data_IF_455798947106
#
_entry.id   IF_455798947106
#
_cell.length_a   1.000
_cell.length_b   1.000
_cell.length_c   1.000
_cell.angle_alpha   90.00
_cell.angle_beta   90.00
_cell.angle_gamma   90.00
#
_symmetry.space_group_name_H-M   'P 1'
#
loop_
_entity.id
_entity.type
_entity.pdbx_description
1 polymer ?
#
# COMPACT_ATOMS: atom_id res chain seq x y z
N UNK A 1 16.91 0.26 -26.25
CA UNK A 1 16.44 1.01 -24.84
C UNK A 1 15.84 2.18 -25.06
N UNK A 2 14.82 2.99 -24.44
CA UNK A 2 14.58 4.56 -24.48
C UNK A 2 15.36 4.51 -23.53
N UNK A 3 16.04 5.81 -23.55
CA UNK A 3 16.85 6.24 -21.97
C UNK A 3 16.03 7.52 -21.60
N UNK A 4 15.36 6.62 -20.21
CA UNK A 4 14.62 7.52 -19.47
C UNK A 4 15.39 8.87 -18.97
N UNK A 5 14.86 10.03 -18.80
CA UNK A 5 15.02 11.09 -18.88
C UNK A 5 15.43 11.22 -17.05
N UNK A 6 16.35 12.03 -16.14
CA UNK A 6 16.15 11.83 -15.20
C UNK A 6 14.93 12.37 -14.59
N UNK A 7 13.90 13.35 -15.22
CA UNK A 7 12.57 13.39 -14.55
C UNK A 7 11.60 12.67 -14.83
N UNK A 8 11.67 11.76 -16.56
CA UNK A 8 10.62 10.77 -16.22
C UNK A 8 10.87 9.40 -15.61
N UNK A 9 12.00 9.21 -14.76
CA UNK A 9 12.38 8.22 -13.91
C UNK A 9 11.82 8.34 -12.94
N UNK A 10 12.12 9.59 -12.38
CA UNK A 10 11.53 10.32 -10.94
C UNK A 10 10.23 10.29 -11.06
N UNK A 11 9.15 10.80 -11.82
CA UNK A 11 7.78 10.90 -12.30
C UNK A 11 7.64 8.97 -12.26
N UNK A 12 7.81 8.43 -12.86
CA UNK A 12 7.78 6.90 -12.86
C UNK A 12 7.69 6.17 -11.61
N UNK A 13 8.67 6.44 -10.67
CA UNK A 13 8.97 6.09 -9.70
C UNK A 13 8.17 6.69 -8.33
N UNK A 14 7.62 8.07 -8.62
CA UNK A 14 6.43 8.59 -7.44
C UNK A 14 5.19 7.99 -8.17
N UNK A 15 4.81 7.40 -9.31
CA UNK A 15 3.32 6.85 -9.63
C UNK A 15 3.55 5.60 -9.35
N UNK A 16 4.10 4.86 -9.13
CA UNK A 16 4.67 3.00 -8.83
C UNK A 16 4.64 3.18 -7.47
N UNK A 17 5.05 3.80 -6.68
CA UNK A 17 4.93 4.20 -4.70
C UNK A 17 3.52 4.54 -4.90
N UNK A 18 2.61 5.77 -5.53
CA UNK A 18 1.36 5.88 -5.36
C UNK A 18 0.36 4.51 -5.34
N UNK A 19 0.60 3.75 -6.54
CA UNK A 19 0.14 2.83 -7.04
C UNK A 19 -0.01 1.72 -5.83
N UNK A 20 1.35 1.23 -5.25
CA UNK A 20 1.69 0.45 -4.30
C UNK A 20 1.47 0.95 -3.29
N UNK A 21 0.89 1.79 -2.60
CA UNK A 21 0.39 2.55 -1.24
C UNK A 21 -1.19 2.08 -1.54
N UNK A 22 -1.32 2.19 -2.44
CA UNK A 22 -3.18 2.31 -2.48
C UNK A 22 -3.48 1.16 -2.75
N UNK A 23 -2.78 0.26 -3.45
CA UNK A 23 -3.05 -1.64 -3.95
C UNK A 23 -2.92 -1.91 -2.16
N UNK A 24 -2.12 -1.90 -1.68
CA UNK A 24 -1.43 -2.20 -0.10
C UNK A 24 -2.98 -1.36 0.71
N UNK A 25 -3.66 -0.40 1.09
CA UNK A 25 -4.55 0.56 1.72
C UNK A 25 -5.70 -0.20 1.32
N UNK A 26 -6.24 -1.12 -0.07
CA UNK A 26 -6.88 -1.45 -0.47
C UNK A 26 -7.01 -3.01 -0.04
N UNK A 27 -5.82 -3.42 0.01
CA UNK A 27 -5.92 -5.15 0.85
C UNK A 27 -6.06 -5.06 2.29
N UNK A 28 -5.59 -3.76 3.19
CA UNK A 28 -6.12 -3.42 4.31
C UNK A 28 -7.49 -3.39 4.64
N UNK A 29 -8.45 -2.57 4.11
CA UNK A 29 -9.66 -1.98 3.80
C UNK A 29 -10.10 -3.41 3.55
N UNK A 30 -9.80 -4.77 3.41
CA UNK A 30 -10.89 -5.67 2.49
C UNK A 30 -11.01 -5.77 0.61
N UNK A 31 -10.84 -4.46 0.51
CA UNK A 31 -11.48 -3.78 -1.25
C UNK A 31 -11.06 -4.67 -1.70
N UNK A 32 -11.10 -4.34 -3.19
CA UNK A 32 -11.06 -5.86 -4.16
C UNK A 32 -9.83 -4.78 -4.80
N UNK A 33 -9.14 -5.72 -4.97
CA UNK A 33 -7.58 -5.84 -5.48
C UNK A 33 -7.31 -6.82 -7.19
N UNK A 34 -6.64 -6.20 -7.96
CA UNK A 34 -5.75 -7.47 -8.48
C UNK A 34 -5.63 -8.93 -8.60
N UNK A 35 -5.34 -9.22 -7.29
CA UNK A 35 -4.76 -10.38 -6.50
C UNK A 35 -5.95 -10.76 -6.44
N UNK A 36 -7.38 -10.45 -6.18
CA UNK A 36 -8.47 -11.58 -6.34
C UNK A 36 -9.34 -11.42 -7.81
N UNK A 37 -8.58 -11.32 -8.75
CA UNK A 37 -8.67 -11.85 -9.91
C UNK A 37 -7.87 -12.74 -10.67
N UNK A 38 -6.76 -13.13 -9.79
CA UNK A 38 -5.91 -13.63 -9.45
C UNK A 38 -6.46 -15.15 -9.86
N UNK A 39 -7.90 -15.58 -9.25
CA UNK A 39 -8.36 -16.58 -9.14
C UNK A 39 -9.92 -17.21 -8.56
N UNK A 40 -10.76 -17.68 -9.23
CA UNK A 40 -12.25 -17.29 -8.59
C UNK A 40 -12.28 -17.76 -7.03
N UNK A 41 -10.99 -18.59 -6.82
CA UNK A 41 -11.55 -19.70 -5.33
C UNK A 41 -10.62 -18.64 -4.04
N UNK A 42 -9.83 -17.66 -4.55
CA UNK A 42 -9.54 -16.71 -3.92
C UNK A 42 -10.41 -15.95 -2.61
N UNK A 43 -11.58 -15.55 -3.26
CA UNK A 43 -12.68 -15.01 -2.66
C UNK A 43 -13.47 -16.00 -1.43
N UNK A 44 -13.49 -16.88 -2.09
CA UNK A 44 -13.99 -18.10 -1.05
C UNK A 44 -13.66 -18.70 0.21
N UNK A 45 -12.43 -18.21 0.10
CA UNK A 45 -11.53 -19.11 1.32
C UNK A 45 -10.51 -17.94 2.13
N UNK A 46 -11.09 -17.74 3.17
CA UNK A 46 -11.02 -16.61 4.64
C UNK A 46 -9.47 -16.57 4.70
N UNK A 47 -8.69 -17.51 4.53
CA UNK A 47 -7.12 -17.66 4.44
C UNK A 47 -6.26 -16.91 3.44
N UNK A 48 -6.85 -16.76 2.66
CA UNK A 48 -6.13 -15.85 1.25
C UNK A 48 -6.39 -13.87 1.64
N UNK A 49 -7.15 -13.81 2.45
CA UNK A 49 -7.28 -12.38 2.98
C UNK A 49 -5.61 -11.84 3.80
N UNK A 50 -5.43 -12.96 4.42
CA UNK A 50 -3.70 -12.76 5.04
C UNK A 50 -2.41 -12.70 3.91
N UNK A 51 -2.95 -13.52 3.03
CA UNK A 51 -1.74 -13.52 1.73
C UNK A 51 -1.95 -12.13 0.68
N UNK A 52 -3.28 -12.01 0.64
CA UNK A 52 -3.70 -10.80 -0.12
C UNK A 52 -2.58 -9.50 0.40
N UNK A 53 -2.82 -9.20 1.71
CA UNK A 53 -2.01 -8.25 2.34
C UNK A 53 -0.52 -8.99 2.56
N UNK A 54 -0.08 -9.63 2.99
CA UNK A 54 1.32 -10.00 2.58
C UNK A 54 1.42 -9.90 1.04
N UNK A 55 1.04 -10.20 0.02
CA UNK A 55 1.39 -9.48 -1.45
C UNK A 55 1.40 -8.45 -1.46
N UNK A 56 0.71 -7.30 -1.02
CA UNK A 56 0.60 -5.79 -1.17
C UNK A 56 1.60 -5.51 -0.87
N UNK A 57 1.69 -5.89 0.93
CA UNK A 57 3.22 -5.36 1.82
C UNK A 57 4.31 -5.54 0.85
N UNK A 58 4.52 -6.56 0.08
CA UNK A 58 5.88 -7.25 -0.32
C UNK A 58 5.90 -6.58 -1.66
N UNK A 59 4.96 -5.89 -2.52
CA UNK A 59 5.08 -4.91 -3.86
C UNK A 59 5.39 -3.56 -3.08
N UNK A 60 4.82 -2.96 -2.10
CA UNK A 60 5.17 -1.99 -1.76
C UNK A 60 6.80 -1.83 -1.48
N UNK A 61 7.01 -2.79 -0.33
CA UNK A 61 8.76 -2.53 0.11
C UNK A 61 9.27 -2.72 -1.01
N UNK A 62 9.19 -4.06 -2.09
CA UNK A 62 10.22 -3.67 -3.48
C UNK A 62 9.95 -2.32 -3.81
N UNK A 63 8.77 -1.74 -4.50
CA UNK A 63 9.19 -0.24 -4.84
C UNK A 63 10.21 0.64 -4.00
N UNK A 64 9.20 0.74 -2.57
CA UNK A 64 10.57 1.50 -2.05
C UNK A 64 11.61 1.16 -1.61
N UNK A 65 12.41 0.15 -1.90
CA UNK A 65 13.51 -0.26 -2.09
C UNK A 65 13.77 -0.03 -3.11
N UNK A 66 13.66 0.02 -4.46
CA UNK A 66 13.83 0.44 -5.73
C UNK A 66 14.10 2.07 -5.77
N UNK A 67 13.04 2.04 -5.57
CA UNK A 67 12.94 4.33 -5.43
C UNK A 67 14.35 4.48 -4.43
N UNK A 68 14.60 3.97 -3.12
CA UNK A 68 15.45 4.20 -2.31
C UNK A 68 17.02 3.91 -2.80
N UNK A 69 17.41 2.72 -3.46
CA UNK A 69 18.16 2.66 -4.71
C UNK A 69 19.07 3.63 -5.42
N UNK A 70 17.70 4.22 -5.58
CA UNK A 70 17.44 5.01 -6.88
C UNK A 70 17.87 6.63 -6.87
N UNK A 71 17.77 6.82 -5.30
CA UNK A 71 18.03 7.85 -4.29
C UNK A 71 16.97 9.35 -4.73
N UNK A 72 15.54 8.11 -4.66
CA UNK A 72 14.41 8.90 -5.29
C UNK A 72 13.56 9.03 -3.81
N UNK A 73 13.20 10.13 -3.63
CA UNK A 73 12.36 10.76 -2.41
C UNK A 73 10.66 9.45 -2.40
N UNK A 74 10.91 8.43 -1.83
CA UNK A 74 9.68 7.69 -1.57
C UNK A 74 8.77 7.93 -0.24
N UNK A 75 8.83 9.03 0.51
CA UNK A 75 8.43 9.24 1.69
C UNK A 75 7.27 10.18 1.37
N UNK A 76 7.40 11.07 0.25
CA UNK A 76 6.40 12.45 0.56
C UNK A 76 4.93 11.82 0.83
N UNK A 77 4.17 10.91 -0.27
CA UNK A 77 3.01 10.18 -0.15
C UNK A 77 2.68 9.27 1.11
N UNK A 78 3.54 9.36 1.78
CA UNK A 78 3.54 8.85 3.11
C UNK A 78 3.40 9.66 4.54
N UNK A 79 2.59 9.02 5.67
CA UNK A 79 2.65 9.79 7.10
C UNK A 79 4.22 9.58 7.47
N UNK A 80 4.52 9.93 8.45
CA UNK A 80 5.83 9.72 9.55
C UNK A 80 5.83 8.32 10.26
N UNK A 81 3.84 7.81 10.64
CA UNK A 81 4.08 7.10 10.78
C UNK A 81 4.29 5.81 9.85
N UNK A 82 3.64 5.71 8.64
CA UNK A 82 3.48 4.56 7.54
C UNK A 82 4.74 4.74 7.18
N UNK A 83 5.83 5.56 6.81
CA UNK A 83 7.96 5.32 7.02
C UNK A 83 8.19 4.81 7.68
N UNK A 84 7.39 5.32 9.11
CA UNK A 84 7.93 4.16 10.42
C UNK A 84 7.90 2.92 10.15
N UNK A 85 6.38 2.28 9.67
CA UNK A 85 6.35 0.92 9.58
C UNK A 85 7.21 0.36 8.49
N UNK A 86 7.18 1.04 7.38
CA UNK A 86 7.95 0.75 6.28
C UNK A 86 9.29 0.25 6.49
N UNK A 87 10.03 1.42 7.23
CA UNK A 87 11.59 1.22 7.49
C UNK A 87 11.57 0.06 8.11
N UNK A 88 10.40 -0.41 9.18
CA UNK A 88 10.79 -1.35 10.44
C UNK A 88 10.48 -2.65 9.43
N UNK A 89 9.70 -2.55 8.48
CA UNK A 89 9.21 -3.80 7.64
C UNK A 89 8.08 -4.63 8.48
N UNK A 90 7.46 -3.95 9.61
CA UNK A 90 6.86 -4.58 10.40
C UNK A 90 5.48 -4.77 9.25
N UNK A 91 5.21 -5.82 9.13
CA UNK A 91 3.58 -6.54 8.62
C UNK A 91 3.11 -7.38 9.68
N UNK A 92 2.51 -6.63 10.98
CA UNK A 92 1.74 -7.30 12.33
C UNK A 92 1.11 -6.93 12.47
N UNK A 93 -0.22 -7.25 13.15
CA UNK A 93 -1.32 -6.42 13.93
C UNK A 93 -1.65 -5.23 14.01
N UNK A 94 -0.99 -4.67 14.64
CA UNK A 94 0.18 -3.44 14.60
C UNK A 94 0.04 -1.92 13.79
N UNK A 95 0.39 -3.03 12.43
CA UNK A 95 0.17 -2.06 11.35
C UNK A 95 -0.89 -2.33 10.56
N UNK A 96 -2.06 -3.46 10.92
CA UNK A 96 -3.50 -3.57 10.14
C UNK A 96 -4.14 -2.49 11.29
N UNK A 97 -4.01 -2.61 12.62
CA UNK A 97 -4.78 -1.80 13.17
C UNK A 97 -4.47 -0.54 13.05
N UNK A 98 -2.96 -0.01 12.90
CA UNK A 98 -2.50 1.65 13.39
C UNK A 98 -2.40 2.23 11.66
N UNK A 99 -2.50 1.38 10.78
CA UNK A 99 -1.62 2.37 9.38
C UNK A 99 -2.40 3.85 9.20
N UNK A 100 -3.40 3.96 9.26
CA UNK A 100 -4.10 4.99 9.40
C UNK A 100 -4.18 5.84 10.64
N UNK A 101 -4.25 7.27 10.94
CA UNK A 101 -4.12 7.98 12.24
C UNK A 101 -5.48 7.81 12.97
N UNK A 102 -6.17 8.01 14.08
CA UNK A 102 -7.12 7.85 14.36
C UNK A 102 -8.03 9.28 13.88
N UNK A 103 -7.63 10.24 13.55
CA UNK A 103 -8.29 10.67 12.54
C UNK A 103 -8.99 10.34 11.83
N UNK A 104 -8.18 9.71 10.68
CA UNK A 104 -8.91 9.41 9.76
C UNK A 104 -9.75 7.48 9.76
N UNK A 105 -9.49 7.21 10.78
CA UNK A 105 -10.12 5.95 11.08
C UNK A 105 -11.66 7.19 11.28
N UNK A 106 -11.48 7.74 12.71
CA UNK A 106 -12.77 8.32 12.79
C UNK A 106 -13.69 9.29 11.63
N UNK A 107 -13.24 9.78 10.71
CA UNK A 107 -13.51 10.30 9.56
C UNK A 107 -14.19 9.10 8.73
N UNK A 108 -13.44 7.93 8.30
CA UNK A 108 -13.81 6.52 7.35
C UNK A 108 -15.46 6.52 8.51
N UNK A 109 -15.38 6.07 9.63
CA UNK A 109 -16.59 5.72 10.21
C UNK A 109 -17.59 6.54 10.35
N UNK A 110 -17.19 7.78 10.46
CA UNK A 110 -18.64 8.70 10.80
C UNK A 110 -19.30 9.33 8.68
N UNK A 111 -18.30 9.14 8.12
CA UNK A 111 -18.48 8.49 6.45
C UNK A 111 -19.64 7.32 6.52
N UNK A 112 -19.16 6.35 6.68
CA UNK A 112 -20.28 4.94 6.74
C UNK A 112 -21.62 4.79 7.40
N UNK A 113 -21.71 5.72 8.32
CA UNK A 113 -22.55 6.20 9.12
C UNK A 113 -23.68 7.07 8.36
N UNK A 114 -23.41 8.13 7.39
CA UNK A 114 -23.76 8.60 6.71
C UNK A 114 -24.60 8.25 5.56
N UNK A 115 -24.02 6.73 4.85
CA UNK A 115 -24.00 6.31 4.27
C UNK A 115 -25.32 5.18 3.98
N UNK A 116 -25.58 4.75 5.26
CA UNK A 116 -26.41 3.62 5.97
C UNK A 116 -28.17 4.99 6.41
#
# INVERSE_FOLDING_TARGET
MSDFGPNELHDFFQEKILHAKVSFERALDCKHTEFDDLYPYMNEQPQFFWYKRYVAWAELLTVVRLASDLHIDWTIPFSDRQVGFINEKVLQGKVLDHWYSEEDNRQSETLSQMEE
#
